data_IF_929957928030
#
_entry.id   IF_929957928030
#
_cell.length_a   1.000
_cell.length_b   1.000
_cell.length_c   1.000
_cell.angle_alpha   90.00
_cell.angle_beta   90.00
_cell.angle_gamma   90.00
#
_symmetry.space_group_name_H-M   'P 1'
#
loop_
_entity.id
_entity.type
_entity.pdbx_description
1 polymer ?
#
# COMPACT_ATOMS: atom_id res chain seq x y z
N UNK A 1 -2.05 -17.83 -10.31
CA UNK A 1 -2.63 -16.72 -11.02
C UNK A 1 -1.30 -16.52 -11.74
N UNK A 2 -1.08 -16.21 -12.88
CA UNK A 2 0.29 -15.92 -13.57
C UNK A 2 0.46 -14.17 -12.84
N UNK A 3 1.59 -14.23 -12.90
CA UNK A 3 2.07 -12.41 -12.16
C UNK A 3 3.09 -11.81 -13.46
N UNK A 4 2.59 -11.25 -14.17
CA UNK A 4 3.44 -10.46 -15.62
C UNK A 4 4.03 -9.68 -14.50
N UNK A 5 5.26 -9.39 -15.70
CA UNK A 5 5.97 -8.42 -14.77
C UNK A 5 5.20 -6.99 -15.13
N UNK A 6 5.56 -6.50 -13.76
CA UNK A 6 5.25 -4.82 -14.12
C UNK A 6 6.38 -3.86 -14.94
N UNK A 7 5.08 -3.12 -15.75
CA UNK A 7 6.42 -1.92 -16.76
C UNK A 7 6.95 -0.87 -16.19
N UNK A 8 6.72 -0.63 -14.69
CA UNK A 8 7.25 0.15 -13.84
C UNK A 8 7.25 -0.22 -12.63
N UNK A 9 7.82 0.85 -11.63
CA UNK A 9 7.70 0.41 -10.19
C UNK A 9 6.52 1.49 -9.78
N UNK A 10 6.23 2.43 -10.63
CA UNK A 10 4.77 2.89 -9.76
C UNK A 10 3.73 1.75 -10.30
N UNK A 11 3.55 1.38 -11.31
CA UNK A 11 2.96 0.26 -12.04
C UNK A 11 2.64 -0.89 -10.65
N UNK A 12 4.28 -1.14 -10.23
CA UNK A 12 4.12 -2.16 -9.25
C UNK A 12 3.41 -1.52 -7.74
N UNK A 13 3.43 -0.56 -7.38
CA UNK A 13 3.40 -0.22 -6.27
C UNK A 13 1.50 -0.17 -6.34
N UNK A 14 1.00 0.85 -7.44
CA UNK A 14 -0.61 0.46 -7.40
C UNK A 14 -0.73 -0.54 -7.48
N UNK A 15 -0.27 -1.81 -7.50
CA UNK A 15 -0.81 -3.04 -7.29
C UNK A 15 -0.81 -3.52 -5.91
N UNK A 16 -0.55 -2.74 -5.12
CA UNK A 16 -0.31 -3.31 -3.54
C UNK A 16 -1.88 -3.12 -3.23
N UNK A 17 -2.16 -4.69 -2.34
CA UNK A 17 -3.35 -5.12 -1.53
C UNK A 17 -3.84 -3.58 -0.35
N UNK A 18 -2.96 -2.70 0.00
CA UNK A 18 -3.09 -1.51 0.66
C UNK A 18 -2.72 -0.48 0.52
N UNK A 19 -3.72 0.36 0.52
CA UNK A 19 -3.75 2.13 0.31
C UNK A 19 -2.29 2.65 0.83
N UNK A 20 -2.23 2.40 2.20
CA UNK A 20 -0.71 2.97 3.22
C UNK A 20 0.04 2.55 3.06
N UNK A 21 0.37 1.21 1.99
CA UNK A 21 1.64 0.78 0.91
C UNK A 21 1.79 1.08 -0.40
N UNK A 22 0.64 2.10 -1.43
CA UNK A 22 0.82 2.68 -2.34
C UNK A 22 1.68 3.79 -2.39
N UNK A 23 2.91 4.07 -2.09
CA UNK A 23 3.13 4.86 -2.17
C UNK A 23 5.16 4.43 -2.35
N UNK A 24 5.93 5.50 -3.27
CA UNK A 24 7.16 5.45 -3.51
C UNK A 24 7.97 6.44 -2.93
N UNK A 25 9.02 6.30 -1.92
CA UNK A 25 9.67 7.74 -1.74
C UNK A 25 11.30 7.10 -2.70
N UNK A 26 12.07 8.02 -3.40
CA UNK A 26 13.44 8.17 -3.56
C UNK A 26 13.96 9.66 -3.79
N UNK A 27 15.29 9.97 -3.73
CA UNK A 27 16.39 10.60 -3.78
C UNK A 27 16.83 11.04 -5.04
N UNK A 28 16.41 11.89 -6.00
CA UNK A 28 17.26 12.21 -7.29
C UNK A 28 18.45 12.69 -6.93
N UNK A 29 19.64 12.55 -7.94
CA UNK A 29 21.13 12.55 -7.76
C UNK A 29 21.30 14.14 -7.47
N UNK A 30 20.10 15.29 -8.04
CA UNK A 30 20.00 16.60 -7.71
C UNK A 30 19.45 16.76 -6.05
N UNK A 31 19.24 15.91 -5.23
CA UNK A 31 18.95 16.12 -3.80
C UNK A 31 17.28 16.72 -3.87
N UNK A 32 16.69 16.29 -4.96
CA UNK A 32 15.30 16.51 -5.31
C UNK A 32 14.01 15.03 -4.74
N UNK A 33 13.19 15.63 -3.83
CA UNK A 33 12.66 14.35 -3.46
C UNK A 33 11.59 14.09 -4.41
N UNK A 34 11.33 12.95 -4.97
CA UNK A 34 10.49 12.42 -5.60
C UNK A 34 9.30 11.43 -4.75
N UNK A 35 8.00 11.86 -4.54
CA UNK A 35 7.09 11.24 -4.38
C UNK A 35 5.97 10.58 -4.96
N UNK A 36 5.65 9.31 -5.10
CA UNK A 36 4.64 8.60 -5.72
C UNK A 36 3.95 8.63 -4.60
N UNK A 37 2.54 8.61 -4.82
CA UNK A 37 1.40 8.66 -3.59
C UNK A 37 -0.18 8.55 -4.51
N UNK A 38 -0.56 7.87 -4.97
CA UNK A 38 -1.69 7.77 -5.59
C UNK A 38 -3.08 7.28 -4.80
N UNK A 39 -2.61 7.13 -3.78
CA UNK A 39 -3.99 6.67 -2.48
C UNK A 39 -3.99 8.06 -1.70
N UNK A 40 -2.41 8.80 -1.76
CA UNK A 40 -2.41 9.91 -0.99
C UNK A 40 -1.37 9.83 -0.05
N UNK A 41 -1.09 10.06 1.46
CA UNK A 41 -0.66 10.33 2.39
C UNK A 41 -1.31 9.85 3.46
N UNK A 42 -2.58 10.12 3.49
CA UNK A 42 -3.53 10.19 5.13
C UNK A 42 -3.86 9.21 5.55
N UNK A 43 -3.60 7.86 4.91
CA UNK A 43 -3.85 6.81 5.42
C UNK A 43 -2.49 6.20 6.35
N UNK A 44 -1.16 6.79 5.80
CA UNK A 44 0.02 6.07 6.09
C UNK A 44 0.14 7.04 7.34
N UNK A 45 0.07 8.48 7.34
CA UNK A 45 0.51 9.20 8.56
C UNK A 45 -1.04 8.90 9.22
N UNK A 46 -2.18 8.76 9.22
CA UNK A 46 -3.24 8.49 10.27
C UNK A 46 -3.19 6.96 11.03
N UNK A 47 -2.32 5.93 10.27
CA UNK A 47 -1.60 4.81 10.87
C UNK A 47 -2.63 4.01 10.43
N UNK A 48 -3.51 4.39 9.02
CA UNK A 48 -4.78 3.64 8.96
C UNK A 48 -4.59 2.48 7.91
N UNK A 49 -4.51 0.99 7.64
CA UNK A 49 -4.81 0.12 6.90
C UNK A 49 -6.15 -0.20 6.34
N UNK A 50 -6.01 0.12 5.13
CA UNK A 50 -7.29 0.28 3.99
C UNK A 50 -7.02 -0.60 3.09
N UNK A 51 -8.27 -1.31 2.74
CA UNK A 51 -8.44 -2.21 1.52
C UNK A 51 -8.19 -1.63 0.10
N UNK A 52 -7.31 -1.85 -0.82
CA UNK A 52 -7.40 -1.20 -2.12
C UNK A 52 -8.17 -2.43 -2.79
N UNK A 53 -9.06 -2.33 -3.42
CA UNK A 53 -10.27 -3.14 -3.76
C UNK A 53 -10.17 -3.69 -5.13
N UNK A 54 -9.85 -2.85 -6.06
CA UNK A 54 -9.52 -2.77 -7.26
C UNK A 54 -8.68 -4.07 -8.10
N UNK A 55 -7.63 -4.01 -6.73
CA UNK A 55 -6.41 -4.71 -7.43
C UNK A 55 -6.28 -6.14 -6.80
N UNK A 56 -6.36 -6.17 -5.70
CA UNK A 56 -5.42 -7.17 -4.60
C UNK A 56 -7.23 -8.26 -4.28
N UNK A 57 -6.53 -9.60 -4.21
CA UNK A 57 -7.30 -10.47 -3.65
C UNK A 57 -7.55 -10.22 -1.88
N UNK A 58 -8.72 -10.40 -1.76
CA UNK A 58 -9.20 -10.55 -0.21
C UNK A 58 -8.72 -10.67 0.70
N UNK A 59 -8.16 -12.30 0.57
CA UNK A 59 -7.13 -12.78 1.50
C UNK A 59 -5.86 -12.53 1.75
N UNK A 60 -4.93 -11.86 1.02
CA UNK A 60 -3.64 -11.26 0.83
C UNK A 60 -3.95 -9.63 1.98
N UNK A 61 -5.06 -8.99 1.47
CA UNK A 61 -5.10 -8.24 2.32
C UNK A 61 -5.31 -8.32 4.06
N UNK A 62 -6.12 -9.30 4.13
CA UNK A 62 -6.52 -9.67 5.50
C UNK A 62 -5.63 -10.50 6.14
N UNK A 63 -4.71 -11.33 5.24
CA UNK A 63 -3.35 -12.14 5.61
C UNK A 63 -2.20 -10.74 6.49
N UNK A 64 -2.07 -10.18 5.76
CA UNK A 64 -1.03 -8.61 5.98
C UNK A 64 -1.75 -7.99 7.20
N UNK A 65 -2.79 -7.52 6.93
CA UNK A 65 -3.77 -6.99 7.92
C UNK A 65 -3.18 -7.24 9.45
N UNK A 66 -3.67 -8.78 9.74
CA UNK A 66 -3.88 -9.82 10.99
C UNK A 66 -1.77 -9.69 11.45
N UNK A 67 -0.85 -9.64 10.57
CA UNK A 67 -0.08 -9.45 10.72
C UNK A 67 0.87 -8.22 11.52
N UNK A 68 0.32 -7.44 10.53
CA UNK A 68 0.39 -5.68 10.93
C UNK A 68 0.00 -5.49 11.84
N UNK A 69 -1.40 -5.85 12.34
CA UNK A 69 -1.66 -5.17 13.68
C UNK A 69 -1.40 -5.82 15.12
N UNK A 70 -0.80 -7.05 14.85
CA UNK A 70 -0.03 -7.61 15.86
C UNK A 70 1.75 -6.81 16.16
N UNK A 71 1.87 -6.14 14.73
CA UNK A 71 2.94 -6.11 14.85
C UNK A 71 3.05 -3.97 15.46
N UNK A 72 1.93 -3.69 15.47
CA UNK A 72 1.88 -1.81 15.28
C UNK A 72 0.00 -2.05 16.22
N UNK A 73 0.64 -1.70 17.00
CA UNK A 73 -1.14 -1.66 18.07
C UNK A 73 -1.58 -0.70 17.74
N UNK A 74 -1.11 0.38 17.53
CA UNK A 74 -2.19 1.89 17.17
C UNK A 74 -2.64 2.06 15.41
N UNK A 75 -2.55 0.71 15.34
CA UNK A 75 -2.82 0.41 13.40
C UNK A 75 -4.29 0.30 13.88
N UNK A 76 -5.15 1.09 12.71
CA UNK A 76 -5.87 1.01 12.57
C UNK A 76 -6.65 0.27 11.20
N UNK A 77 -7.00 -1.45 11.17
CA UNK A 77 -7.37 -1.78 10.26
C UNK A 77 -8.94 -1.83 9.72
N UNK A 78 -9.24 -1.23 8.36
CA UNK A 78 -10.76 -1.17 8.12
C UNK A 78 -10.74 -2.41 7.25
N UNK A 79 -11.94 -3.00 7.32
CA UNK A 79 -12.68 -4.18 7.18
C UNK A 79 -12.63 -4.08 5.41
N UNK A 80 -12.45 -5.52 4.49
CA UNK A 80 -12.83 -5.07 3.14
C UNK A 80 -13.99 -5.31 3.50
N UNK A 81 -14.30 -3.92 2.70
CA UNK A 81 -15.52 -3.39 2.19
C UNK A 81 -15.52 -4.07 0.68
N UNK A 82 -16.56 -4.95 -0.05
CA UNK A 82 -16.52 -5.98 -1.34
C UNK A 82 -16.95 -4.57 -2.65
#
# INVERSE_FOLDING_TARGET
>A
MPCPPYRSVEGAIDSFAATARCLGVRLETGGEWVLYAPCGLDDVFSLVLRPHPVLAPREVYEAKAARWAGEWPELTVLPWSG
#
